data_IF_118450331175
#
_entry.id   IF_118450331175
#
_cell.length_a   1.000
_cell.length_b   1.000
_cell.length_c   1.000
_cell.angle_alpha   90.00
_cell.angle_beta   90.00
_cell.angle_gamma   90.00
#
_symmetry.space_group_name_H-M   'P 1'
#
loop_
_entity.id
_entity.type
_entity.pdbx_description
1 polymer ?
#
# COMPACT_ATOMS: atom_id res chain seq x y z
N UNK A 1 -9.55 -10.36 20.26
CA UNK A 1 -7.84 -10.12 20.20
C UNK A 1 -6.97 -9.81 18.40
N UNK A 2 -8.04 -9.97 17.31
CA UNK A 2 -7.04 -10.14 15.91
C UNK A 2 -7.22 -8.25 16.16
N UNK A 3 -8.37 -7.42 16.57
CA UNK A 3 -8.44 -5.81 15.70
C UNK A 3 -7.12 -5.19 16.97
N UNK A 4 -6.95 -5.60 18.27
CA UNK A 4 -6.13 -5.01 19.24
C UNK A 4 -4.51 -5.22 18.15
N UNK A 5 -3.91 -6.04 18.10
CA UNK A 5 -3.00 -6.33 17.03
C UNK A 5 -2.73 -5.65 15.61
N UNK A 6 -3.88 -5.81 15.30
CA UNK A 6 -3.98 -4.66 13.74
C UNK A 6 -3.89 -2.99 14.36
N UNK A 7 -4.49 -2.69 15.16
CA UNK A 7 -4.34 -1.46 15.64
C UNK A 7 -2.14 -1.51 16.32
N UNK A 8 -1.98 -1.53 16.82
CA UNK A 8 -0.71 -1.69 17.20
C UNK A 8 0.38 -2.02 16.08
N UNK A 9 0.03 -2.86 15.10
CA UNK A 9 0.96 -3.08 14.23
C UNK A 9 0.17 -1.97 13.10
N UNK A 10 -0.47 -1.48 12.75
CA UNK A 10 -0.59 -0.05 12.19
C UNK A 10 0.23 0.97 12.84
N UNK A 11 -0.04 0.85 14.31
CA UNK A 11 1.10 2.16 14.93
C UNK A 11 2.35 2.09 14.54
N UNK A 12 2.95 1.25 14.61
CA UNK A 12 4.07 0.52 14.08
C UNK A 12 4.91 0.64 12.88
N UNK A 13 3.65 0.89 11.67
CA UNK A 13 4.00 1.61 10.46
C UNK A 13 4.38 0.61 9.98
N UNK A 14 3.97 -1.11 10.13
CA UNK A 14 4.08 -2.33 9.68
C UNK A 14 2.68 -3.02 9.89
N UNK A 15 2.55 -3.18 8.87
CA UNK A 15 1.05 -3.82 8.35
C UNK A 15 0.75 -4.52 7.41
N UNK A 16 -0.21 -5.55 6.82
CA UNK A 16 -0.61 -5.26 5.68
C UNK A 16 -1.40 -4.12 4.89
N UNK A 17 -1.86 -2.98 5.67
CA UNK A 17 -2.19 -1.72 4.95
C UNK A 17 -0.97 -1.12 4.38
N UNK A 18 -0.09 -0.86 5.26
CA UNK A 18 1.38 0.00 4.94
C UNK A 18 1.90 -0.90 3.75
N UNK A 19 2.39 -2.15 3.83
CA UNK A 19 2.48 -3.01 2.53
C UNK A 19 1.78 -2.66 1.57
N UNK A 20 0.40 -2.95 1.39
CA UNK A 20 -0.81 -2.08 0.37
C UNK A 20 -0.64 -1.64 -0.39
N UNK A 21 0.10 0.30 0.55
CA UNK A 21 -0.10 1.30 0.18
C UNK A 21 1.54 1.42 -0.63
N UNK A 22 2.45 0.90 0.33
CA UNK A 22 3.81 0.72 -1.09
C UNK A 22 4.00 0.06 -2.37
N UNK A 23 2.91 -1.17 -2.33
CA UNK A 23 2.93 -1.99 -3.27
C UNK A 23 2.35 -1.39 -4.51
N UNK A 24 1.45 -0.33 -3.96
CA UNK A 24 0.52 0.24 -4.97
C UNK A 24 1.66 1.24 -5.27
N UNK A 25 2.19 2.23 -4.82
CA UNK A 25 3.06 3.21 -5.01
C UNK A 25 4.05 2.93 -6.32
N UNK A 26 4.61 1.57 -5.63
CA UNK A 26 5.84 1.06 -6.40
C UNK A 26 5.07 0.73 -7.81
N UNK A 27 3.95 -0.24 -8.40
CA UNK A 27 2.80 -0.71 -9.18
C UNK A 27 2.64 0.62 -10.01
N UNK A 28 2.25 1.96 -9.62
CA UNK A 28 1.94 3.31 -10.19
C UNK A 28 3.40 3.55 -11.09
N UNK A 29 4.38 3.39 -10.44
CA UNK A 29 5.77 4.18 -10.78
C UNK A 29 5.93 3.07 -11.78
N UNK A 30 6.00 1.98 -12.24
CA UNK A 30 5.96 0.95 -12.94
C UNK A 30 5.07 1.28 -14.36
N UNK A 31 4.08 1.01 -13.66
CA UNK A 31 2.99 1.39 -15.02
C UNK A 31 2.87 2.92 -15.36
N UNK A 32 3.48 3.71 -15.16
CA UNK A 32 3.81 5.24 -15.63
C UNK A 32 3.52 5.37 -17.22
N UNK A 33 4.35 4.52 -17.30
CA UNK A 33 4.44 4.72 -19.26
C UNK A 33 3.25 4.53 -19.76
N UNK A 34 2.47 3.64 -19.23
CA UNK A 34 1.00 3.27 -19.76
C UNK A 34 -0.34 4.77 -18.82
N UNK A 35 0.24 5.79 -18.19
CA UNK A 35 -0.18 7.10 -17.95
C UNK A 35 -1.35 7.58 -19.26
N UNK A 36 -0.51 7.41 -20.69
CA UNK A 36 -0.99 8.35 -22.01
C UNK A 36 -2.56 7.34 -22.12
N UNK A 37 -2.60 6.18 -21.63
CA UNK A 37 -3.86 5.54 -22.48
C UNK A 37 -5.40 6.03 -21.72
N UNK A 38 -5.05 7.01 -20.68
CA UNK A 38 -5.89 7.49 -19.86
C UNK A 38 -6.87 8.67 -20.50
N UNK A 39 -6.76 8.44 -21.98
CA UNK A 39 -7.80 9.91 -22.76
C UNK A 39 -8.63 9.40 -23.30
#
# INVERSE_FOLDING_TARGET
DRLAKEIIDASNNTGAAVKKREDTHKMAEANRAFAHYRW
#
